data_IF_207771868942
#
_entry.id   IF_207771868942
#
_cell.length_a   1.000
_cell.length_b   1.000
_cell.length_c   1.000
_cell.angle_alpha   90.00
_cell.angle_beta   90.00
_cell.angle_gamma   90.00
#
_symmetry.space_group_name_H-M   'P 1'
#
loop_
_entity.id
_entity.type
_entity.pdbx_description
1 polymer ?
#
# COMPACT_ATOMS: atom_id res chain seq x y z
N UNK A 1 -34.23 9.74 13.47
CA UNK A 1 -33.05 8.94 14.85
C UNK A 1 -32.71 7.44 13.68
N UNK A 2 -33.28 7.42 12.55
CA UNK A 2 -32.71 6.28 11.77
C UNK A 2 -31.18 6.94 11.00
N UNK A 3 -31.02 7.95 11.09
CA UNK A 3 -29.65 8.41 10.10
C UNK A 3 -28.15 7.60 10.10
N UNK A 4 -28.14 7.85 11.61
CA UNK A 4 -27.00 7.93 12.73
C UNK A 4 -26.71 6.31 12.66
N UNK A 5 -27.42 5.44 12.46
CA UNK A 5 -27.28 3.84 12.51
C UNK A 5 -27.36 3.39 11.09
N UNK A 6 -27.51 4.44 10.09
CA UNK A 6 -26.59 4.21 8.59
C UNK A 6 -25.60 4.26 9.02
N UNK A 7 -24.68 5.54 8.96
CA UNK A 7 -23.15 5.88 9.71
C UNK A 7 -22.78 4.65 10.41
N UNK A 8 -23.10 4.17 11.53
CA UNK A 8 -23.13 3.16 12.45
C UNK A 8 -22.21 2.39 11.89
N UNK A 9 -23.65 1.41 11.07
CA UNK A 9 -23.44 0.06 10.38
C UNK A 9 -22.39 -0.14 9.04
N UNK A 10 -22.49 1.67 8.09
CA UNK A 10 -21.24 1.79 7.21
C UNK A 10 -20.29 1.14 7.51
N UNK A 11 -19.61 1.98 8.78
CA UNK A 11 -18.52 2.55 9.29
C UNK A 11 -17.90 1.08 9.62
N UNK A 12 -18.86 0.35 10.75
CA UNK A 12 -18.48 -1.21 10.85
C UNK A 12 -18.30 -2.06 10.22
N UNK A 13 -19.10 -1.90 8.68
CA UNK A 13 -18.78 -2.50 7.52
C UNK A 13 -17.47 -2.66 6.88
N UNK A 14 -17.32 -1.11 7.30
CA UNK A 14 -15.91 -0.58 6.32
C UNK A 14 -14.81 -0.96 7.22
N UNK A 15 -14.91 -1.04 8.79
CA UNK A 15 -13.78 -1.32 9.70
C UNK A 15 -13.18 -2.84 9.21
N UNK A 16 -14.34 -3.28 9.14
CA UNK A 16 -14.42 -4.66 9.39
C UNK A 16 -13.77 -5.26 7.87
N UNK A 17 -13.69 -4.66 6.95
CA UNK A 17 -13.80 -5.12 5.39
C UNK A 17 -11.88 -4.46 5.35
N UNK A 18 -11.74 -2.96 5.93
CA UNK A 18 -10.27 -2.41 5.88
C UNK A 18 -9.62 -3.98 7.10
N UNK A 19 -10.05 -4.05 7.92
CA UNK A 19 -8.81 -5.44 9.10
C UNK A 19 -9.48 -6.79 8.30
N UNK A 20 -10.21 -7.20 7.30
CA UNK A 20 -9.88 -8.19 6.67
C UNK A 20 -8.72 -7.91 5.55
N UNK A 21 -8.74 -7.12 5.01
CA UNK A 21 -7.68 -6.67 4.31
C UNK A 21 -6.40 -6.86 4.31
N UNK A 22 -6.42 -6.17 5.56
CA UNK A 22 -4.69 -6.37 6.56
C UNK A 22 -4.85 -7.83 7.15
N UNK A 23 -5.53 -8.42 7.63
CA UNK A 23 -5.56 -9.81 7.80
C UNK A 23 -5.28 -10.80 6.29
N UNK A 24 -5.46 -10.38 5.20
CA UNK A 24 -5.27 -11.11 3.99
C UNK A 24 -3.63 -10.72 4.23
N UNK A 25 -3.08 -9.96 4.34
CA UNK A 25 -1.63 -9.40 4.26
C UNK A 25 -1.00 -10.14 5.52
N UNK A 26 -1.22 -10.71 6.44
CA UNK A 26 -0.28 -10.99 7.50
C UNK A 26 0.58 -12.44 7.01
N UNK A 27 0.32 -13.19 6.02
CA UNK A 27 0.92 -14.06 5.46
C UNK A 27 2.28 -13.64 5.24
N UNK A 28 2.14 -12.85 4.34
CA UNK A 28 3.49 -11.70 3.32
C UNK A 28 4.21 -10.90 4.39
N UNK A 29 3.65 -10.35 5.20
CA UNK A 29 4.21 -9.18 6.62
C UNK A 29 5.07 -10.71 7.44
N UNK A 30 4.26 -11.84 7.59
CA UNK A 30 5.12 -12.88 8.69
C UNK A 30 6.36 -13.35 7.37
N UNK A 31 6.10 -13.61 6.39
CA UNK A 31 7.18 -14.09 5.51
C UNK A 31 8.36 -12.89 5.13
N UNK A 32 8.14 -11.79 4.80
CA UNK A 32 9.14 -10.91 4.87
C UNK A 32 9.46 -10.27 5.96
N UNK A 33 8.76 -10.73 7.00
CA UNK A 33 9.75 -10.03 8.65
C UNK A 33 10.55 -11.56 8.80
N UNK A 34 10.49 -12.81 8.17
CA UNK A 34 10.87 -13.83 9.01
C UNK A 34 12.58 -14.09 8.12
N UNK A 35 12.07 -13.30 6.48
CA UNK A 35 13.05 -13.46 5.98
C UNK A 35 14.03 -11.89 6.23
N UNK A 36 13.89 -11.16 6.03
CA UNK A 36 14.59 -10.03 6.97
C UNK A 36 15.30 -10.67 8.47
N UNK A 37 15.15 -11.04 9.22
CA UNK A 37 15.87 -11.70 10.30
C UNK A 37 16.16 -13.12 9.99
N UNK A 38 16.47 -13.58 9.16
CA UNK A 38 17.34 -14.30 8.69
C UNK A 38 18.61 -13.58 7.68
N UNK A 39 18.46 -12.64 6.92
CA UNK A 39 19.25 -11.92 6.50
C UNK A 39 20.27 -10.61 7.69
N UNK A 40 19.49 -10.75 8.34
CA UNK A 40 20.08 -10.03 9.54
C UNK A 40 21.28 -10.46 10.50
N UNK A 41 20.42 -12.21 11.23
CA UNK A 41 21.10 -12.85 11.66
C UNK A 41 22.86 -13.49 10.46
N UNK A 42 22.60 -13.88 9.43
CA UNK A 42 23.27 -13.80 9.06
C UNK A 42 24.18 -13.14 9.11
N UNK A 43 24.07 -11.76 8.40
CA UNK A 43 25.09 -10.95 8.33
C UNK A 43 25.75 -10.57 10.01
N UNK A 44 25.16 -10.43 10.75
CA UNK A 44 25.87 -10.22 12.34
C UNK A 44 26.62 -11.64 12.35
N UNK A 45 26.05 -12.76 12.16
CA UNK A 45 27.01 -14.10 12.23
C UNK A 45 28.27 -13.79 11.16
N UNK A 46 28.29 -13.47 10.10
CA UNK A 46 29.89 -13.09 9.40
C UNK A 46 30.13 -12.24 9.63
N UNK A 47 30.09 -10.96 10.38
CA UNK A 47 30.65 -9.60 10.99
C UNK A 47 31.23 -10.49 12.48
N UNK A 48 30.77 -11.55 13.01
CA UNK A 48 30.74 -12.21 14.13
C UNK A 48 32.38 -12.89 14.12
N UNK A 49 31.76 -13.72 12.99
CA UNK A 49 33.00 -14.83 12.79
C UNK A 49 34.44 -14.28 11.97
N UNK A 50 33.97 -12.86 11.46
CA UNK A 50 35.52 -12.17 11.09
C UNK A 50 35.96 -11.36 12.09
N UNK A 51 36.11 -11.00 13.08
CA UNK A 51 36.36 -10.31 13.99
C UNK A 51 36.76 -11.33 14.71
N UNK A 52 36.58 -12.50 15.13
CA UNK A 52 37.19 -13.68 15.96
C UNK A 52 38.04 -14.00 14.98
N UNK A 53 38.27 -14.27 13.93
CA UNK A 53 39.18 -15.14 12.83
C UNK A 53 40.49 -14.01 12.62
N UNK A 54 40.49 -12.55 13.20
CA UNK A 54 41.62 -11.86 12.58
C UNK A 54 42.34 -12.09 13.76
N UNK A 55 42.10 -12.40 15.36
CA UNK A 55 43.50 -13.02 16.33
C UNK A 55 43.90 -11.52 16.44
N UNK A 56 44.51 -10.81 15.75
CA UNK A 56 45.66 -9.67 15.78
C UNK A 56 45.46 -9.30 14.61
N UNK A 57 45.06 -7.81 14.45
CA UNK A 57 46.02 -7.41 13.00
C UNK A 57 44.31 -6.95 11.81
N UNK A 58 44.32 -5.57 12.27
CA UNK A 58 43.55 -4.74 11.01
C UNK A 58 42.35 -4.95 10.35
N UNK A 59 41.03 -4.44 10.87
CA UNK A 59 40.26 -4.29 10.20
C UNK A 59 39.75 -4.05 8.91
N UNK A 60 40.98 -4.01 8.45
CA UNK A 60 40.83 -3.07 6.90
C UNK A 60 40.23 -3.99 5.90
N UNK A 61 40.04 -5.39 6.10
CA UNK A 61 39.62 -6.33 4.63
C UNK A 61 37.91 -6.08 5.38
N UNK A 62 37.53 -5.98 6.94
CA UNK A 62 36.13 -5.82 7.28
C UNK A 62 35.55 -4.47 7.19
N UNK A 63 36.40 -3.47 6.75
CA UNK A 63 36.15 -2.07 6.65
C UNK A 63 36.14 -1.58 5.27
N UNK A 64 37.09 -2.93 4.34
CA UNK A 64 37.33 -2.73 2.82
C UNK A 64 36.09 -3.67 2.26
N UNK A 65 35.39 -4.50 2.73
CA UNK A 65 34.13 -5.33 2.76
C UNK A 65 32.65 -4.50 2.72
N UNK A 66 32.42 -3.94 3.87
CA UNK A 66 31.78 -3.01 4.17
C UNK A 66 31.57 -1.73 3.06
N UNK A 67 32.37 -1.56 2.57
CA UNK A 67 32.33 0.55 2.21
C UNK A 67 32.22 -0.52 0.68
N UNK A 68 32.55 -1.75 0.00
CA UNK A 68 32.50 -1.87 -1.10
C UNK A 68 30.92 -2.37 -1.19
N UNK A 69 30.14 -3.06 -0.28
CA UNK A 69 28.79 -3.59 0.02
C UNK A 69 28.04 -2.50 -0.05
N UNK A 70 27.97 -1.32 0.45
CA UNK A 70 27.21 -0.09 0.68
C UNK A 70 27.75 0.81 -0.36
N UNK A 71 28.98 0.84 -1.13
CA UNK A 71 28.87 1.45 -2.15
C UNK A 71 28.19 1.11 -3.86
N UNK A 72 28.45 -0.33 -3.48
CA UNK A 72 28.01 -1.07 -4.46
C UNK A 72 26.62 -1.59 -4.46
N UNK A 73 25.74 -1.86 -3.18
CA UNK A 73 24.79 -1.65 -3.86
C UNK A 73 24.20 -0.18 -3.78
N UNK A 74 24.71 1.02 -3.45
CA UNK A 74 24.24 2.28 -3.95
C UNK A 74 24.30 2.34 -5.31
N UNK A 75 25.44 2.00 -6.05
CA UNK A 75 25.56 1.78 -7.77
C UNK A 75 24.75 0.72 -8.21
N UNK A 76 24.12 -0.39 -7.59
CA UNK A 76 23.41 -1.36 -8.19
C UNK A 76 22.17 -0.72 -8.44
N UNK A 77 20.99 0.18 -7.35
CA UNK A 77 20.50 0.60 -7.18
C UNK A 77 19.99 1.73 -8.19
N UNK A 78 20.83 2.79 -8.07
CA UNK A 78 21.27 3.93 -9.03
C UNK A 78 21.31 2.80 -10.26
N UNK A 79 21.85 2.24 -11.10
CA UNK A 79 21.93 1.73 -12.16
C UNK A 79 20.64 1.17 -12.26
N UNK A 80 20.00 0.03 -11.20
CA UNK A 80 18.97 -0.07 -11.88
C UNK A 80 17.39 0.08 -11.74
N UNK A 81 17.70 1.12 -11.31
CA UNK A 81 16.40 2.05 -10.76
C UNK A 81 15.15 2.15 -11.47
N UNK A 82 14.91 1.82 -12.31
CA UNK A 82 13.64 2.04 -13.34
C UNK A 82 13.33 0.89 -13.38
N UNK A 83 13.64 -0.43 -12.84
CA UNK A 83 13.34 -1.89 -13.09
C UNK A 83 12.99 -2.23 -11.38
N UNK A 84 14.00 -1.62 -10.96
CA UNK A 84 13.34 -1.66 -9.17
C UNK A 84 12.18 -1.00 -8.75
N UNK A 85 12.50 0.05 -9.28
CA UNK A 85 10.69 0.97 -9.01
C UNK A 85 9.61 0.03 -9.55
N UNK A 86 9.59 0.07 -10.99
CA UNK A 86 8.72 -1.20 -11.52
C UNK A 86 8.15 -2.30 -10.73
N UNK A 87 9.10 -3.10 -10.33
CA UNK A 87 8.98 -4.13 -9.44
C UNK A 87 8.13 -3.55 -7.98
N UNK A 88 8.60 -2.46 -7.03
CA UNK A 88 8.25 -2.31 -6.28
C UNK A 88 6.29 -1.66 -6.58
N UNK A 89 6.56 -1.26 -7.16
CA UNK A 89 5.17 -0.63 -7.91
C UNK A 89 3.89 -1.67 -7.84
N UNK A 90 4.69 -2.83 -8.90
CA UNK A 90 4.29 -3.94 -8.81
C UNK A 90 3.44 -4.53 -7.93
N UNK A 91 4.52 -4.68 -6.68
CA UNK A 91 4.31 -5.05 -5.44
C UNK A 91 3.28 -4.63 -4.90
N UNK A 92 3.24 -3.48 -4.59
CA UNK A 92 2.20 -2.66 -3.86
C UNK A 92 0.88 -2.51 -4.84
N UNK A 93 0.68 -2.70 -5.47
CA UNK A 93 -0.07 -2.86 -7.08
C UNK A 93 -1.05 -4.18 -6.13
N UNK A 94 -0.23 -5.13 -6.76
CA UNK A 94 -0.83 -6.44 -6.27
C UNK A 94 -1.45 -6.19 -4.96
N UNK A 95 -0.53 -6.50 -3.82
CA UNK A 95 -0.64 -6.21 -2.27
C UNK A 95 -2.24 -5.46 -2.15
N UNK A 96 -2.55 -4.43 -2.89
CA UNK A 96 -3.32 -3.28 -2.72
C UNK A 96 -5.00 -3.93 -3.49
N UNK A 97 -4.61 -4.91 -4.51
CA UNK A 97 -5.56 -5.52 -5.11
C UNK A 97 -5.93 -7.15 -4.12
N UNK A 98 -4.83 -7.36 -3.86
CA UNK A 98 -5.40 -8.75 -2.75
C UNK A 98 -6.19 -7.88 -1.38
N UNK A 99 -5.59 -6.91 -0.41
CA UNK A 99 -6.11 -5.92 0.27
C UNK A 99 -7.40 -5.88 -0.02
N UNK A 100 -7.88 -5.33 -0.73
CA UNK A 100 -9.23 -4.81 -1.76
C UNK A 100 -10.39 -5.56 -1.81
N UNK A 101 -9.87 -7.45 -1.52
CA UNK A 101 -10.71 -8.26 -2.47
C UNK A 101 -11.34 -8.39 -3.82
N UNK A 102 -10.68 -7.20 -4.49
CA UNK A 102 -11.05 -6.98 -5.88
C UNK A 102 -10.79 -8.02 -6.83
N UNK A 103 -12.15 -8.28 -7.69
CA UNK A 103 -11.56 -8.88 -8.59
C UNK A 103 -10.89 -8.73 -9.90
N UNK A 104 -10.44 -7.36 -10.26
CA UNK A 104 -9.82 -6.51 -10.85
C UNK A 104 -8.43 -7.08 -11.06
N UNK A 105 -7.84 -7.40 -12.33
CA UNK A 105 -6.70 -7.97 -12.79
C UNK A 105 -5.94 -7.11 -12.36
N UNK A 106 -4.60 -6.93 -12.33
CA UNK A 106 -3.39 -5.64 -12.72
C UNK A 106 -3.39 -5.28 -13.43
N UNK A 107 -3.51 -6.11 -15.10
CA UNK A 107 -3.88 -5.33 -16.14
C UNK A 107 -4.68 -4.15 -16.29
N UNK A 108 -6.00 -4.60 -15.82
CA UNK A 108 -7.17 -3.55 -15.82
C UNK A 108 -6.66 -2.32 -14.39
N UNK A 109 -6.05 -2.59 -13.74
CA UNK A 109 -5.55 -1.88 -12.56
C UNK A 109 -4.55 -0.82 -13.28
N UNK A 110 -4.10 -0.91 -14.47
CA UNK A 110 -2.74 0.33 -14.83
C UNK A 110 -3.76 0.91 -16.53
N UNK A 111 -5.14 0.72 -16.29
CA UNK A 111 -5.62 1.70 -17.19
C UNK A 111 -6.38 2.66 -16.80
N UNK A 112 -5.85 4.19 -16.55
CA UNK A 112 -6.60 5.05 -15.79
C UNK A 112 -7.76 5.33 -16.47
N UNK A 113 -7.87 5.15 -17.60
CA UNK A 113 -9.52 5.55 -18.44
C UNK A 113 -10.73 4.72 -17.31
N UNK A 114 -10.39 3.05 -17.29
CA UNK A 114 -11.23 1.96 -16.06
C UNK A 114 -11.06 2.67 -14.93
N UNK A 115 -9.99 2.96 -14.61
CA UNK A 115 -9.93 3.05 -13.02
C UNK A 115 -10.93 4.81 -12.75
N UNK A 116 -10.96 5.49 -13.39
CA UNK A 116 -11.86 6.69 -13.62
C UNK A 116 -13.50 5.96 -13.95
N UNK A 117 -13.22 5.21 -14.60
CA UNK A 117 -15.47 5.03 -14.81
C UNK A 117 -15.70 4.20 -13.83
N UNK A 118 -14.92 3.81 -13.10
CA UNK A 118 -15.47 2.76 -11.78
C UNK A 118 -15.67 4.20 -10.99
N UNK A 119 -14.61 5.04 -10.55
CA UNK A 119 -15.08 6.24 -9.64
C UNK A 119 -16.28 7.12 -10.23
N UNK A 120 -16.44 7.14 -11.38
CA UNK A 120 -17.80 7.97 -12.41
C UNK A 120 -19.41 6.94 -11.94
N UNK A 121 -18.89 5.63 -12.35
CA UNK A 121 -20.21 4.73 -12.11
C UNK A 121 -20.51 4.62 -10.93
N UNK A 122 -19.57 3.89 -9.52
CA UNK A 122 -19.89 4.35 -7.81
C UNK A 122 -20.05 5.90 -7.47
N UNK A 123 -20.30 7.46 -7.82
CA UNK A 123 -19.80 8.31 -7.54
C UNK A 123 -21.97 8.42 -8.60
N UNK A 124 -21.88 7.85 -9.72
CA UNK A 124 -23.23 8.18 -10.12
C UNK A 124 -24.83 8.19 -9.36
N UNK A 125 -24.60 7.24 -8.60
CA UNK A 125 -25.78 7.73 -7.52
C UNK A 125 -26.25 8.38 -6.50
N UNK A 126 -24.86 9.39 -6.07
CA UNK A 126 -24.81 10.39 -5.24
C UNK A 126 -25.36 11.39 -6.20
N UNK A 127 -24.57 11.40 -7.22
CA UNK A 127 -24.54 13.00 -8.58
C UNK A 127 -26.37 12.80 -9.24
N UNK A 128 -27.08 11.44 -9.13
CA UNK A 128 -28.00 11.34 -9.10
C UNK A 128 -29.43 11.78 -7.99
N UNK A 129 -28.86 11.51 -7.23
CA UNK A 129 -29.73 12.14 -5.78
C UNK A 129 -29.53 13.85 -5.42
N UNK A 130 -28.00 13.98 -6.00
CA UNK A 130 -28.08 15.84 -5.93
C UNK A 130 -28.87 16.10 -6.81
N UNK A 131 -28.31 15.68 -8.11
CA UNK A 131 -29.94 16.15 -9.24
C UNK A 131 -31.18 15.86 -8.75
N UNK A 132 -31.68 14.78 -8.25
CA UNK A 132 -33.54 14.88 -7.93
C UNK A 132 -33.78 15.83 -6.38
N UNK A 133 -32.37 16.21 -5.62
CA UNK A 133 -32.53 17.09 -4.99
C UNK A 133 -32.49 18.33 -5.34
N UNK A 134 -31.83 18.56 -6.35
CA UNK A 134 -31.64 20.14 -6.84
C UNK A 134 -32.45 20.21 -8.44
N UNK A 135 -33.89 19.24 -8.46
CA UNK A 135 -34.40 19.59 -9.71
C UNK A 135 -35.51 20.68 -9.69
N UNK A 136 -36.20 21.29 -10.24
CA UNK A 136 -37.26 22.41 -9.80
C UNK A 136 -38.88 21.32 -9.71
N UNK A 137 -39.61 21.73 -9.16
CA UNK A 137 -39.56 22.13 -8.19
C UNK A 137 -38.59 22.01 -6.54
N UNK A 138 -38.06 21.02 -6.26
CA UNK A 138 -37.40 20.56 -5.44
C UNK A 138 -36.62 21.27 -4.50
N UNK A 139 -35.89 22.00 -5.64
CA UNK A 139 -34.72 22.98 -5.35
C UNK A 139 -35.25 24.15 -4.06
N UNK A 140 -36.72 24.50 -4.53
CA UNK A 140 -37.34 25.48 -3.57
C UNK A 140 -37.74 24.87 -1.62
N UNK A 141 -38.09 23.64 -1.81
CA UNK A 141 -38.34 22.80 -1.08
C UNK A 141 -37.54 23.13 0.04
N UNK A 142 -36.13 22.45 -0.35
CA UNK A 142 -34.47 21.79 0.18
C UNK A 142 -34.00 23.12 0.47
N UNK A 143 -34.70 24.74 -0.15
CA UNK A 143 -33.67 25.47 0.43
C UNK A 143 -33.01 25.85 1.18
N UNK A 144 -33.35 25.72 2.47
CA UNK A 144 -32.72 25.64 3.61
C UNK A 144 -31.24 24.83 3.58
N UNK A 145 -31.78 23.29 3.82
CA UNK A 145 -30.66 22.59 3.79
C UNK A 145 -29.18 22.90 2.94
N UNK A 146 -29.93 23.30 1.64
CA UNK A 146 -28.50 23.37 0.43
C UNK A 146 -28.15 24.47 0.65
N UNK A 147 -28.31 25.76 1.68
CA UNK A 147 -27.11 27.08 1.66
C UNK A 147 -27.08 26.94 2.96
N UNK A 148 -27.12 25.84 3.64
CA UNK A 148 -26.18 25.62 5.29
C UNK A 148 -25.15 25.03 4.96
N UNK A 149 -25.21 24.51 4.23
CA UNK A 149 -23.98 23.66 3.55
C UNK A 149 -22.85 24.38 2.84
#
# INVERSE_FOLDING_TARGET
MNDVTVIDRFLDTFSRYIDSGFGLLHGEVAFLTATLIVIDMTLAGLFWAMGHATGQGEDVIAKLIRKVLYVGAFAYIIGNFNWLAGIVFRSFAGLGLTASGSSLSMANFLQPGRLAKVGIDAGAPILKQIGDMAGFPEVFVNITPIVVM
#
